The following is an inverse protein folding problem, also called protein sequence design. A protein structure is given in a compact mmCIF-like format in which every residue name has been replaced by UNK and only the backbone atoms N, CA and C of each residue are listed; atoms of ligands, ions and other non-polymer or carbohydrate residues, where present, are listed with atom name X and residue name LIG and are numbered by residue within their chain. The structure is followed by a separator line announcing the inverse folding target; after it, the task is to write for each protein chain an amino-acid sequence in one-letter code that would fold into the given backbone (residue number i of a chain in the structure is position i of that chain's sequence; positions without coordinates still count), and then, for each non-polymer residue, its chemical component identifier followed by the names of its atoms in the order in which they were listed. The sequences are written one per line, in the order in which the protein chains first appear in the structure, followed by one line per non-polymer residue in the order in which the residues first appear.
data_IF_943317399879
#
_entry.id   IF_943317399879
#
_cell.length_a   1.000
_cell.length_b   1.000
_cell.length_c   1.000
_cell.angle_alpha   90.00
_cell.angle_beta   90.00
_cell.angle_gamma   90.00
#
_symmetry.space_group_name_H-M   'P 1'
#
loop_
_entity.id
_entity.type
_entity.pdbx_description
1 polymer ?
#
# COMPACT_ATOMS: atom_id res chain seq x y z
N UNK A 1 -10.60 -12.63 -16.70
CA UNK A 1 -10.08 -11.94 -15.98
C UNK A 1 -11.15 -11.13 -15.47
N UNK A 2 -11.42 -12.15 -13.88
CA UNK A 2 -12.20 -11.70 -13.53
C UNK A 2 -11.76 -9.99 -13.12
N UNK A 3 -13.26 -9.17 -12.98
CA UNK A 3 -13.71 -7.82 -12.86
C UNK A 3 -12.94 -7.97 -10.99
N UNK A 4 -12.10 -7.24 -10.81
CA UNK A 4 -11.60 -6.72 -8.84
C UNK A 4 -12.26 -5.96 -8.78
N UNK A 5 -13.74 -6.48 -8.17
CA UNK A 5 -14.47 -5.68 -7.56
C UNK A 5 -14.62 -4.89 -6.42
N UNK A 6 -13.87 -3.43 -6.68
CA UNK A 6 -13.28 -2.75 -5.57
C UNK A 6 -14.21 -2.65 -4.08
N UNK A 7 -15.37 -3.19 -4.22
CA UNK A 7 -16.19 -3.50 -3.08
C UNK A 7 -15.39 -4.62 -2.52
N UNK A 8 -15.17 -6.14 -2.99
CA UNK A 8 -14.96 -7.34 -2.62
C UNK A 8 -14.01 -6.91 -1.63
N UNK A 9 -12.56 -6.10 -1.97
CA UNK A 9 -11.32 -5.45 -1.29
C UNK A 9 -11.48 -4.77 -0.55
N UNK A 10 -12.40 -3.59 0.08
CA UNK A 10 -12.95 -3.33 1.53
C UNK A 10 -13.36 -4.00 2.42
N UNK A 11 -14.89 -5.05 1.63
CA UNK A 11 -15.45 -5.76 2.27
C UNK A 11 -13.80 -6.85 3.22
N UNK A 12 -13.56 -7.89 2.46
CA UNK A 12 -12.39 -8.53 2.80
C UNK A 12 -11.35 -7.76 3.79
N UNK A 13 -11.05 -6.49 3.92
CA UNK A 13 -10.07 -6.00 4.68
C UNK A 13 -11.01 -5.82 6.08
N UNK A 14 -12.42 -4.57 6.00
CA UNK A 14 -12.87 -4.93 6.90
C UNK A 14 -12.90 -6.00 7.84
N UNK A 15 -13.54 -7.08 7.32
CA UNK A 15 -13.80 -8.22 7.84
C UNK A 15 -12.64 -9.14 8.33
N UNK A 16 -11.64 -8.81 7.63
CA UNK A 16 -10.04 -9.51 8.52
C UNK A 16 -10.24 -8.32 9.74
N UNK A 17 -9.93 -6.62 9.61
CA UNK A 17 -10.16 -6.35 10.65
C UNK A 17 -10.69 -6.32 12.00
N UNK A 18 -12.19 -6.79 11.91
CA UNK A 18 -13.22 -7.44 12.92
C UNK A 18 -12.92 -8.93 13.14
N UNK A 19 -12.45 -9.50 12.83
CA UNK A 19 -11.95 -11.00 12.60
C UNK A 19 -10.67 -11.06 13.76
N UNK A 20 -9.46 -9.76 13.69
CA UNK A 20 -8.66 -10.49 14.05
C UNK A 20 -8.73 -9.06 15.36
N UNK A 21 -9.87 -8.54 15.93
CA UNK A 21 -10.08 -7.81 16.94
C UNK A 21 -9.71 -6.35 17.00
N UNK A 22 -9.56 -6.32 15.68
CA UNK A 22 -9.02 -4.16 15.66
C UNK A 22 -10.45 -3.68 15.88
N UNK A 23 -11.76 -3.82 15.14
CA UNK A 23 -13.11 -3.40 15.71
C UNK A 23 -13.59 -4.57 16.60
N UNK A 24 -13.66 -4.67 17.63
CA UNK A 24 -14.14 -5.41 18.61
C UNK A 24 -15.88 -5.22 18.76
N UNK A 25 -16.47 -6.28 18.80
CA UNK A 25 -18.08 -6.16 19.32
C UNK A 25 -18.43 -4.82 19.74
N UNK A 26 -19.28 -4.53 19.68
CA UNK A 26 -20.01 -3.23 20.09
C UNK A 26 -19.25 -2.11 19.60
N UNK A 27 -17.78 -1.93 18.76
CA UNK A 27 -17.21 -0.80 18.24
C UNK A 27 -17.52 -0.21 17.21
N UNK A 28 -17.63 1.20 17.11
CA UNK A 28 -17.67 1.72 15.57
C UNK A 28 -16.83 1.36 14.50
N UNK A 29 -17.33 0.98 12.92
CA UNK A 29 -16.27 1.22 12.41
C UNK A 29 -16.10 3.00 11.74
N UNK A 30 -15.14 2.87 11.67
CA UNK A 30 -14.88 4.45 10.53
C UNK A 30 -16.07 4.94 9.75
N UNK A 31 -16.00 5.75 9.77
CA UNK A 31 -16.93 7.02 9.01
C UNK A 31 -17.51 6.85 7.86
N UNK A 32 -18.25 6.85 6.92
CA UNK A 32 -17.99 6.21 5.51
C UNK A 32 -17.00 7.67 4.74
N UNK A 33 -17.12 8.63 4.97
CA UNK A 33 -16.10 9.53 4.77
C UNK A 33 -14.54 9.64 4.77
N UNK A 34 -14.05 8.69 6.45
CA UNK A 34 -12.72 8.13 6.86
C UNK A 34 -12.48 6.96 5.87
N UNK A 35 -13.51 6.11 5.57
CA UNK A 35 -13.08 5.13 4.91
C UNK A 35 -13.11 5.03 3.23
N UNK A 36 -13.84 6.08 3.06
CA UNK A 36 -13.91 6.58 1.16
C UNK A 36 -11.78 7.04 1.41
N UNK A 37 -11.56 7.68 2.21
CA UNK A 37 -10.27 8.45 2.33
C UNK A 37 -8.93 7.34 2.50
N UNK A 38 -9.11 6.31 3.55
CA UNK A 38 -8.38 5.40 3.75
C UNK A 38 -8.28 4.07 2.51
N UNK A 39 -9.21 4.04 1.64
CA UNK A 39 -9.07 3.04 0.78
C UNK A 39 -9.13 3.86 -0.90
N UNK A 40 -9.38 5.41 -0.55
CA UNK A 40 -9.37 5.69 -2.04
C UNK A 40 -10.06 5.29 -2.64
N UNK A 41 -11.41 4.86 -2.56
CA UNK A 41 -12.50 4.59 -3.02
C UNK A 41 -14.07 5.47 -3.25
N UNK A 42 -14.78 5.33 -4.03
CA UNK A 42 -16.34 6.13 -4.25
C UNK A 42 -17.37 5.63 -2.72
N UNK A 43 -18.13 6.62 -2.25
CA UNK A 43 -18.98 6.20 -0.94
C UNK A 43 -19.72 4.78 -1.92
N UNK A 44 -20.26 4.74 -2.91
CA UNK A 44 -20.74 3.65 -3.33
C UNK A 44 -20.07 2.32 -3.14
N UNK A 45 -18.92 2.55 -3.27
CA UNK A 45 -17.68 1.17 -3.41
C UNK A 45 -18.20 0.92 -1.81
N UNK A 46 -17.60 1.75 -0.76
CA UNK A 46 -17.83 1.62 0.55
C UNK A 46 -19.31 1.24 0.91
N UNK A 47 -20.50 1.65 0.67
CA UNK A 47 -21.63 1.27 0.96
C UNK A 47 -21.97 -0.25 0.41
N UNK A 48 -21.31 -0.92 -0.57
CA UNK A 48 -21.16 -1.79 -1.75
C UNK A 48 -20.49 -3.05 -0.19
N UNK A 49 -19.85 -2.60 0.60
CA UNK A 49 -18.54 -3.39 1.02
C UNK A 49 -19.71 -3.09 2.56
N UNK A 50 -19.82 -2.11 2.96
CA UNK A 50 -20.60 -2.09 4.50
C UNK A 50 -22.07 -3.05 4.33
N UNK A 51 -22.62 -3.39 3.21
CA UNK A 51 -23.87 -3.75 2.75
C UNK A 51 -23.40 -5.42 2.87
N UNK A 52 -22.44 -5.90 2.61
CA UNK A 52 -22.40 -7.00 2.71
C UNK A 52 -21.82 -7.66 4.21
N UNK A 53 -20.82 -7.24 4.47
CA UNK A 53 -20.53 -7.21 6.14
C UNK A 53 -21.99 -7.05 6.89
N UNK A 54 -23.09 -6.53 6.59
CA UNK A 54 -24.31 -6.24 6.95
C UNK A 54 -25.06 -7.60 6.66
N UNK A 55 -25.18 -8.25 5.71
CA UNK A 55 -26.04 -9.47 5.04
C UNK A 55 -24.99 -10.76 5.78
N UNK A 56 -24.10 -10.49 6.07
CA UNK A 56 -23.43 -11.55 7.08
C UNK A 56 -23.26 -11.06 8.11
N UNK A 57 -24.06 -10.25 8.67
CA UNK A 57 -24.08 -10.37 10.35
C UNK A 57 -22.78 -9.83 10.92
N UNK A 58 -21.80 -9.19 10.47
CA UNK A 58 -20.65 -8.71 11.44
C UNK A 58 -20.82 -7.65 11.23
N UNK A 59 -21.81 -6.69 11.31
CA UNK A 59 -22.21 -5.53 11.81
C UNK A 59 -23.49 -4.91 11.48
N UNK A 60 -24.30 -3.95 12.27
CA UNK A 60 -25.43 -3.03 12.14
C UNK A 60 -25.03 -1.79 11.58
N UNK A 61 -26.21 -1.56 10.59
CA UNK A 61 -26.35 -0.23 10.44
C UNK A 61 -27.37 0.68 10.70
N UNK A 62 -27.11 1.71 11.18
CA UNK A 62 -28.30 2.77 11.52
C UNK A 62 -28.24 3.64 10.80
N UNK A 63 -29.33 4.59 10.79
CA UNK A 63 -29.46 5.55 9.41
C UNK A 63 -28.41 6.92 10.39
N UNK A 64 -27.56 7.45 9.88
CA UNK A 64 -27.17 8.92 10.20
C UNK A 64 -25.44 8.37 11.26
N UNK A 65 -25.56 6.86 11.71
CA UNK A 65 -24.60 6.71 12.22
C UNK A 65 -23.65 5.69 11.88
N UNK A 66 -22.26 5.75 12.39
CA UNK A 66 -21.49 4.58 11.82
C UNK A 66 -21.78 3.48 12.08
N UNK A 67 -21.43 2.60 11.70
CA UNK A 67 -21.44 0.85 11.77
C UNK A 67 -20.83 0.40 13.09
N UNK A 68 -21.85 -0.27 13.71
CA UNK A 68 -21.18 -1.06 14.59
C UNK A 68 -21.15 -2.78 14.49
N UNK A 69 -19.90 -3.14 15.07
CA UNK A 69 -19.34 -4.45 14.97
C UNK A 69 -20.59 -5.18 15.71
N UNK A 70 -21.11 -5.93 15.20
CA UNK A 70 -22.04 -7.22 16.12
C UNK A 70 -21.62 -8.80 16.04
N UNK A 71 -20.40 -8.78 15.25
CA UNK A 71 -19.69 -10.21 14.76
C UNK A 71 -19.30 -10.66 16.61
N UNK A 72 -19.73 -11.56 16.70
CA UNK A 72 -19.25 -11.95 18.65
C UNK A 72 -18.04 -13.01 18.12
N UNK A 73 -16.75 -12.74 18.60
CA UNK A 73 -15.75 -13.65 18.48
C UNK A 73 -15.84 -14.46 19.63
N UNK A 74 -15.50 -15.51 19.11
CA UNK A 74 -15.28 -16.45 20.08
C UNK A 74 -13.98 -16.52 19.45
N UNK A 75 -12.84 -17.11 21.35
CA UNK A 75 -11.85 -17.13 21.15
C UNK A 75 -11.00 -17.91 20.53
N UNK A 76 -11.94 -19.59 21.21
CA UNK A 76 -11.38 -21.02 20.90
C UNK A 76 -11.26 -20.64 19.37
N UNK A 77 -12.42 -20.41 18.58
CA UNK A 77 -12.94 -20.49 17.52
C UNK A 77 -12.09 -19.63 16.56
N UNK A 78 -11.29 -18.38 17.15
CA UNK A 78 -10.59 -17.27 16.01
C UNK A 78 -9.28 -18.56 16.35
N UNK A 79 -8.55 -18.90 17.43
CA UNK A 79 -7.60 -19.38 17.14
C UNK A 79 -7.15 -20.68 16.22
N UNK A 80 -8.84 -21.22 16.52
CA UNK A 80 -8.40 -22.50 15.34
C UNK A 80 -8.43 -21.76 13.45
N UNK A 81 -9.21 -20.31 13.65
CA UNK A 81 -9.15 -20.00 12.18
C UNK A 81 -7.65 -19.07 12.51
N UNK A 82 -7.01 -18.72 12.66
CA UNK A 82 -6.32 -18.10 12.86
C UNK A 82 -4.57 -19.09 12.76
N UNK A 83 -4.55 -20.40 12.98
CA UNK A 83 -3.74 -21.31 13.02
C UNK A 83 -3.78 -22.06 11.66
N UNK A 84 -5.17 -22.43 11.16
CA UNK A 84 -5.16 -22.69 9.48
C UNK A 84 -4.99 -21.65 8.88
N UNK A 85 -4.94 -20.04 9.29
CA UNK A 85 -4.90 -18.72 8.29
C UNK A 85 -2.79 -18.80 7.92
N UNK A 86 -2.43 -19.26 8.82
CA UNK A 86 -0.97 -19.42 9.32
C UNK A 86 0.01 -20.19 8.73
N UNK A 87 -0.35 -21.38 8.79
CA UNK A 87 -0.32 -22.39 7.72
C UNK A 87 -0.36 -22.02 6.57
N UNK A 88 -1.48 -21.63 5.91
CA UNK A 88 -1.81 -21.34 4.50
C UNK A 88 -0.98 -20.19 3.69
N UNK A 89 -0.52 -19.28 5.02
CA UNK A 89 0.22 -18.08 4.89
C UNK A 89 1.66 -18.42 5.01
N UNK A 90 1.97 -19.50 5.29
CA UNK A 90 3.28 -19.76 5.71
C UNK A 90 4.79 -18.93 5.01
N UNK A 91 4.85 -19.58 4.02
CA UNK A 91 5.80 -19.45 2.88
C UNK A 91 5.85 -17.62 2.69
N UNK A 92 4.48 -17.47 1.91
CA UNK A 92 4.84 -15.83 1.75
C UNK A 92 4.56 -14.88 2.87
N UNK A 93 4.66 -15.16 4.20
CA UNK A 93 4.73 -14.42 5.21
C UNK A 93 6.09 -14.49 5.54
N UNK A 94 7.20 -15.70 5.37
CA UNK A 94 8.72 -15.64 5.47
C UNK A 94 8.75 -14.84 4.74
N UNK A 95 9.15 -14.69 3.29
CA UNK A 95 9.52 -14.56 2.35
C UNK A 95 8.69 -12.96 1.94
N UNK A 96 8.02 -12.42 3.00
CA UNK A 96 7.55 -10.89 2.98
C UNK A 96 8.40 -10.64 4.25
N UNK A 97 8.25 -11.30 5.05
CA UNK A 97 9.59 -10.54 6.37
C UNK A 97 10.87 -10.38 5.48
N UNK A 98 11.51 -11.04 4.82
CA UNK A 98 13.07 -10.73 4.49
C UNK A 98 12.57 -9.91 3.26
N UNK A 99 11.67 -9.43 2.52
CA UNK A 99 11.54 -8.42 1.97
C UNK A 99 11.01 -7.13 2.83
N UNK A 100 10.83 -6.94 3.46
CA UNK A 100 10.36 -6.49 4.66
C UNK A 100 11.43 -5.62 5.24
N UNK A 101 12.54 -6.18 5.60
CA UNK A 101 13.99 -5.61 5.51
C UNK A 101 14.72 -5.11 5.05
N UNK A 102 14.42 -5.25 3.49
CA UNK A 102 14.85 -4.41 2.59
C UNK A 102 14.29 -3.27 2.01
N UNK A 103 12.73 -3.18 2.79
CA UNK A 103 12.38 -1.67 2.59
C UNK A 103 12.14 -1.23 3.82
N UNK A 104 11.24 -1.77 4.69
CA UNK A 104 11.31 -0.13 5.80
C UNK A 104 12.16 0.12 6.59
N UNK A 105 13.13 -0.15 6.94
CA UNK A 105 14.07 0.74 7.71
C UNK A 105 14.84 1.70 6.78
N UNK A 106 14.72 1.52 5.21
CA UNK A 106 14.90 3.10 4.52
C UNK A 106 13.78 3.57 4.65
N UNK A 107 12.60 3.31 4.16
CA UNK A 107 11.85 4.22 4.13
C UNK A 107 11.17 4.96 5.78
N UNK A 108 11.32 3.95 6.91
CA UNK A 108 11.23 4.58 8.10
C UNK A 108 12.40 5.93 8.07
N UNK A 109 13.91 5.74 7.83
CA UNK A 109 14.86 6.42 7.55
C UNK A 109 14.32 7.78 6.79
N UNK A 110 13.94 7.57 5.73
CA UNK A 110 13.68 8.95 4.94
C UNK A 110 12.15 9.22 5.49
N UNK A 111 11.45 9.05 6.13
CA UNK A 111 10.06 9.32 7.09
C UNK A 111 10.65 10.27 7.96
N UNK A 112 11.74 9.92 9.18
CA UNK A 112 12.21 10.53 9.77
C UNK A 112 13.47 11.48 10.06
N UNK A 113 13.64 11.54 8.38
CA UNK A 113 14.58 12.77 8.33
C UNK A 113 13.54 14.25 8.18
N UNK A 114 12.45 13.53 7.29
CA UNK A 114 11.80 14.82 7.17
C UNK A 114 10.51 15.46 8.19
N UNK A 115 10.54 14.40 9.45
CA UNK A 115 9.75 15.00 10.65
C UNK A 115 10.42 16.26 11.20
N UNK A 116 9.40 17.30 11.67
CA UNK A 116 9.27 18.00 12.56
C UNK A 116 9.45 17.86 13.52
N UNK A 117 9.97 18.90 14.87
CA UNK A 117 10.16 19.00 16.21
C UNK A 117 8.79 18.59 16.39
N UNK A 118 7.74 18.84 16.18
CA UNK A 118 6.48 18.83 16.55
C UNK A 118 5.67 16.99 15.78
N UNK A 119 6.12 16.38 14.77
CA UNK A 119 6.29 15.27 14.54
C UNK A 119 6.75 14.30 15.44
N UNK A 120 7.77 14.60 15.89
CA UNK A 120 9.02 14.08 17.04
C UNK A 120 8.34 13.80 18.64
N UNK A 121 7.72 15.34 18.74
CA UNK A 121 6.71 15.11 20.02
C UNK A 121 5.71 14.19 19.57
N UNK A 122 4.86 14.28 18.80
CA UNK A 122 3.94 13.16 18.50
C UNK A 122 4.37 11.65 18.42
N UNK A 123 5.53 11.54 18.16
CA UNK A 123 5.85 10.21 17.74
C UNK A 123 5.81 9.74 19.78
N UNK A 124 7.11 10.70 20.39
CA UNK A 124 6.82 10.12 21.74
C UNK A 124 5.67 9.87 22.77
N UNK A 125 4.83 11.11 22.22
CA UNK A 125 3.43 10.33 22.68
C UNK A 125 2.41 9.27 22.38
N UNK A 126 3.08 8.67 21.27
CA UNK A 126 2.57 7.26 20.66
C UNK A 126 3.37 6.73 21.71
N UNK A 127 4.66 6.95 21.66
CA UNK A 127 5.15 5.48 22.16
C UNK A 127 4.75 5.67 23.75
N UNK A 128 4.90 6.87 24.07
CA UNK A 128 4.08 6.82 25.92
C UNK A 128 2.76 6.19 26.62
N UNK A 129 2.35 5.70 25.02
CA UNK A 129 0.48 5.02 24.73
C UNK A 129 0.74 3.51 25.01
N UNK A 130 2.28 3.14 24.27
CA UNK A 130 2.42 1.97 23.98
C UNK A 130 2.11 0.84 26.12
N UNK A 131 1.18 -0.04 25.91
CA UNK A 131 1.74 -0.95 27.17
C UNK A 131 1.58 -2.29 26.91
N UNK A 132 1.65 -3.65 27.30
CA UNK A 132 1.43 -5.09 26.86
C UNK A 132 0.08 -5.11 26.40
N UNK A 133 -0.93 -4.84 27.02
CA UNK A 133 -2.40 -5.25 26.62
C UNK A 133 -2.55 -3.78 25.62
N UNK A 134 -1.73 -2.70 25.35
CA UNK A 134 -2.20 -2.18 24.36
C UNK A 134 -1.46 -1.59 23.35
N UNK A 135 -0.98 -3.25 21.55
CA UNK A 135 -0.09 -2.66 20.56
C UNK A 135 -0.78 -1.87 19.67
N UNK A 136 -1.87 -1.10 19.70
CA UNK A 136 -1.92 -0.03 18.87
C UNK A 136 -1.09 0.46 18.37
N UNK A 137 -0.18 1.66 19.51
CA UNK A 137 0.85 2.57 19.36
C UNK A 137 1.86 1.86 18.59
N UNK A 138 1.96 1.26 18.67
CA UNK A 138 3.16 0.44 17.60
C UNK A 138 3.06 0.23 16.10
N UNK A 139 2.06 0.06 15.69
CA UNK A 139 1.48 0.34 14.28
C UNK A 139 1.03 1.82 14.12
N UNK A 140 0.81 2.96 15.05
CA UNK A 140 0.60 3.76 14.87
C UNK A 140 1.98 4.91 14.65
N UNK A 141 3.02 4.38 15.43
CA UNK A 141 4.16 4.82 15.29
C UNK A 141 4.81 4.59 13.88
N UNK A 142 4.65 4.02 13.37
CA UNK A 142 5.53 3.83 11.77
C UNK A 142 4.37 3.77 10.89
N UNK A 143 3.00 4.10 10.99
CA UNK A 143 2.01 4.11 9.99
C UNK A 143 2.20 6.11 10.20
N UNK A 144 2.43 6.62 11.16
CA UNK A 144 2.37 8.64 11.45
C UNK A 144 4.18 8.78 10.76
N UNK A 145 5.25 7.81 10.87
CA UNK A 145 5.99 7.96 10.25
C UNK A 145 5.96 8.19 8.42
N UNK A 146 5.11 6.81 8.31
CA UNK A 146 5.35 6.80 6.84
C UNK A 146 4.58 8.05 6.02
N UNK A 147 3.35 8.56 6.95
CA UNK A 147 2.29 9.83 6.51
C UNK A 147 3.26 11.21 6.52
N UNK A 148 3.96 11.31 7.01
CA UNK A 148 5.35 12.38 6.97
C UNK A 148 5.63 12.39 5.44
N UNK A 149 5.86 11.23 4.61
CA UNK A 149 6.39 11.04 3.21
C UNK A 149 5.11 11.54 2.30
N UNK A 150 4.27 11.82 2.66
CA UNK A 150 2.89 12.15 1.47
C UNK A 150 2.91 11.24 0.73
N UNK A 151 3.18 10.29 0.76
CA UNK A 151 3.07 8.96 -0.40
C UNK A 151 1.87 7.41 0.00
N UNK A 152 1.03 7.88 -0.43
CA UNK A 152 -0.19 7.19 0.21
C UNK A 152 0.24 5.78 -0.62
N UNK A 153 1.19 5.17 -1.71
CA UNK A 153 2.09 3.80 -1.66
C UNK A 153 2.39 3.30 -0.54
N UNK A 154 3.39 4.30 -0.16
CA UNK A 154 4.18 3.79 1.19
C UNK A 154 2.88 2.83 2.35
N UNK A 155 1.76 3.99 2.85
CA UNK A 155 1.04 3.77 3.46
C UNK A 155 0.10 2.65 3.36
N UNK A 156 -0.47 2.25 2.21
CA UNK A 156 -0.62 0.83 1.36
C UNK A 156 -0.27 -0.27 1.25
N UNK A 157 0.85 -0.08 1.25
CA UNK A 157 2.19 -1.59 1.43
C UNK A 157 1.95 -1.61 2.64
N UNK A 158 2.57 -0.69 3.75
CA UNK A 158 2.47 -0.86 4.78
C UNK A 158 1.53 -1.51 5.41
N UNK A 159 0.06 -1.02 5.44
CA UNK A 159 -0.98 -1.73 5.72
C UNK A 159 -1.40 -2.91 5.05
N UNK A 160 -1.03 -3.03 3.80
CA UNK A 160 -1.80 -4.12 3.30
C UNK A 160 -0.24 -5.49 3.50
N UNK A 161 0.97 -5.35 3.95
CA UNK A 161 1.65 -6.25 5.07
C UNK A 161 1.32 -6.34 6.04
N UNK A 162 0.69 -5.01 7.13
CA UNK A 162 0.38 -5.38 8.01
C UNK A 162 -0.83 -6.38 8.65
N UNK A 163 -1.82 -6.03 7.28
CA UNK A 163 -3.05 -7.06 7.26
C UNK A 163 -2.46 -8.78 7.35
N UNK A 164 -1.90 -8.51 6.20
CA UNK A 164 -1.12 -10.45 6.06
C UNK A 164 -0.31 -11.05 7.22
N UNK A 165 0.47 -10.31 7.84
CA UNK A 165 0.92 -10.72 9.03
C UNK A 165 0.04 -10.61 10.62
N UNK A 166 -0.82 -9.55 10.86
CA UNK A 166 -1.92 -9.62 11.48
C UNK A 166 -1.92 -10.58 12.21
N UNK A 167 -2.47 -12.08 11.86
CA UNK A 167 -3.13 -13.13 12.23
C UNK A 167 -1.81 -13.57 12.83
N UNK A 168 -0.61 -13.87 12.44
CA UNK A 168 0.12 -14.41 13.08
C UNK A 168 0.83 -13.83 14.28
N UNK A 169 0.61 -12.55 14.34
CA UNK A 169 1.05 -11.29 15.32
C UNK A 169 0.07 -11.55 16.78
N UNK A 170 -1.38 -11.78 16.30
CA UNK A 170 -2.26 -11.71 16.87
C UNK A 170 -2.03 -13.46 17.93
N UNK A 171 -1.66 -14.05 17.25
CA UNK A 171 -1.02 -15.38 17.80
C UNK A 171 -0.45 -15.57 19.19
N UNK A 172 1.06 -15.05 18.11
CA UNK A 172 2.24 -14.49 19.20
C UNK A 172 1.97 -13.62 20.28
N UNK A 173 0.71 -13.05 20.92
CA UNK A 173 0.06 -12.18 21.48
C UNK A 173 -0.06 -12.59 22.84
N UNK A 174 -0.11 -13.61 22.78
CA UNK A 174 -0.53 -15.13 24.46
C UNK A 174 0.96 -14.97 24.88
N UNK A 175 2.11 -14.93 24.16
CA UNK A 175 3.87 -15.31 24.50
C UNK A 175 4.33 -14.21 25.16
N UNK A 176 5.48 -14.77 26.14
CA UNK A 176 6.32 -13.56 26.99
C UNK A 176 7.17 -12.92 25.69
N UNK A 177 7.38 -13.54 24.68
CA UNK A 177 8.15 -13.02 23.14
C UNK A 177 7.69 -11.50 23.29
N UNK A 178 6.35 -11.70 22.59
CA UNK A 178 5.74 -10.24 22.38
C UNK A 178 5.73 -9.49 23.41
N UNK A 179 5.89 -9.47 24.99
CA UNK A 179 6.30 -8.87 25.91
C UNK A 179 7.54 -8.20 25.82
N UNK A 180 9.06 -9.22 26.06
CA UNK A 180 10.14 -8.73 25.52
C UNK A 180 10.44 -7.92 23.79
N UNK A 181 9.52 -8.11 23.25
CA UNK A 181 10.01 -7.57 21.91
C UNK A 181 8.97 -5.80 21.52
N UNK A 182 7.92 -5.69 22.14
CA UNK A 182 7.54 -4.83 22.73
C UNK A 182 8.21 -3.38 23.62
N UNK A 183 8.64 -4.00 24.54
CA UNK A 183 10.05 -3.32 25.84
C UNK A 183 11.23 -2.78 24.87
N UNK A 184 11.51 -3.95 23.78
CA UNK A 184 12.70 -3.57 23.32
C UNK A 184 12.48 -3.01 22.23
N UNK A 185 11.06 -2.61 21.32
CA UNK A 185 10.31 -1.70 20.34
C UNK A 185 10.63 -0.37 20.96
N UNK A 186 9.73 -0.42 22.15
CA UNK A 186 9.27 0.63 22.74
C UNK A 186 11.17 1.50 23.48
N UNK A 187 12.06 1.06 24.03
CA UNK A 187 13.45 1.24 24.27
C UNK A 187 14.36 1.97 22.97
N UNK A 188 14.28 0.97 21.78
CA UNK A 188 14.93 1.55 20.85
C UNK A 188 14.50 2.57 20.11
N UNK A 189 13.22 2.75 19.56
CA UNK A 189 12.31 3.84 19.18
C UNK A 189 12.33 5.18 20.14
N UNK A 190 12.50 5.07 21.65
CA UNK A 190 12.75 6.37 22.02
C UNK A 190 14.74 6.66 21.69
N UNK A 191 15.34 6.06 21.84
CA UNK A 191 16.54 6.30 21.39
C UNK A 191 16.60 6.86 19.82
N UNK A 192 16.24 5.91 18.91
CA UNK A 192 15.98 6.69 17.46
C UNK A 192 15.60 8.30 17.85
N UNK A 193 14.45 8.32 18.45
CA UNK A 193 13.75 10.00 18.56
C UNK A 193 14.73 11.09 19.18
N UNK A 194 15.78 10.27 19.96
CA UNK A 194 17.46 11.08 20.71
C UNK A 194 17.89 11.59 19.63
N UNK A 195 18.36 10.96 18.62
CA UNK A 195 19.19 10.50 17.75
C UNK A 195 18.81 11.63 16.77
N UNK A 196 17.18 11.62 16.50
CA UNK A 196 16.70 12.68 15.63
C UNK A 196 17.00 13.62 15.74
N UNK A 197 16.64 14.35 17.31
CA UNK A 197 16.89 15.53 17.48
C UNK A 197 18.80 15.72 17.10
N UNK A 198 19.67 15.00 17.52
CA UNK A 198 21.38 14.65 17.15
C UNK A 198 21.35 15.04 15.49
N UNK A 199 20.53 14.30 14.48
CA UNK A 199 20.78 14.30 13.34
C UNK A 199 21.59 13.12 12.79
N UNK A 200 21.62 12.46 14.16
CA UNK A 200 22.71 10.92 13.55
C UNK A 200 21.77 9.62 13.05
N UNK A 201 21.66 9.79 11.48
CA UNK A 201 21.17 9.03 10.62
C UNK A 201 21.68 8.22 10.48
N UNK A 202 23.34 7.86 10.75
CA UNK A 202 23.91 6.61 10.54
C UNK A 202 23.29 5.73 11.53
N UNK A 203 23.48 5.99 12.55
CA UNK A 203 22.89 5.08 13.99
C UNK A 203 21.71 5.19 14.05
N UNK A 204 20.96 5.98 13.36
CA UNK A 204 19.20 5.31 13.33
C UNK A 204 18.74 4.75 12.37
N UNK A 205 19.70 4.19 11.24
CA UNK A 205 19.68 3.18 10.28
C UNK A 205 19.64 1.93 10.92
N UNK A 206 20.86 1.90 11.53
CA UNK A 206 21.30 0.31 12.46
C UNK A 206 20.82 0.26 13.52
N UNK A 207 19.63 1.01 14.08
CA UNK A 207 18.79 0.77 15.52
C UNK A 207 17.38 -0.06 14.09
N UNK A 208 17.20 0.62 13.10
CA UNK A 208 15.98 0.22 12.38
C UNK A 208 15.97 -0.79 11.78
N UNK A 209 17.06 -1.11 11.28
CA UNK A 209 17.33 -2.52 10.67
C UNK A 209 17.15 -3.20 12.37
N UNK A 210 17.70 -3.04 12.88
CA UNK A 210 17.75 -4.38 14.62
C UNK A 210 16.45 -4.65 14.71
N UNK A 211 15.95 -3.17 15.06
CA UNK A 211 14.42 -3.61 15.68
C UNK A 211 13.10 -4.00 14.44
N UNK A 212 13.87 -3.83 13.48
CA UNK A 212 12.81 -4.69 12.02
C UNK A 212 13.79 -6.45 12.33
N UNK A 213 14.99 -6.72 11.89
CA UNK A 213 15.63 -8.25 12.37
C UNK A 213 14.87 -8.35 13.72
N UNK A 214 14.83 -8.10 14.93
CA UNK A 214 14.17 -8.31 16.19
C UNK A 214 12.78 -8.90 15.75
N UNK A 215 11.83 -7.73 14.89
CA UNK A 215 10.20 -7.88 15.12
C UNK A 215 10.42 -9.55 14.10
N UNK A 216 11.20 -9.56 12.96
CA UNK A 216 11.04 -10.88 11.70
C UNK A 216 11.39 -12.22 12.72
N UNK A 217 12.40 -12.31 13.17
CA UNK A 217 12.65 -13.15 14.37
C UNK A 217 11.96 -14.07 14.87
N UNK A 218 10.77 -13.54 15.74
CA UNK A 218 9.62 -13.45 16.18
C UNK A 218 8.67 -14.38 15.63
N UNK A 219 8.62 -14.02 13.97
CA UNK A 219 7.81 -14.57 12.83
C UNK A 219 8.35 -15.89 12.62
N UNK A 220 9.74 -15.95 12.79
CA UNK A 220 10.40 -17.09 11.93
C UNK A 220 10.43 -18.16 13.34
N UNK A 221 10.66 -17.81 14.44
CA UNK A 221 10.73 -19.02 15.44
C UNK A 221 9.11 -19.63 16.13
N UNK A 222 7.95 -18.80 15.93
CA UNK A 222 6.83 -19.17 15.23
C UNK A 222 6.52 -20.00 14.60
N UNK A 223 7.11 -19.92 13.22
CA UNK A 223 6.67 -20.98 12.53
C UNK A 223 7.67 -22.11 12.46
N UNK A 224 8.96 -22.01 12.87
CA UNK A 224 9.44 -23.12 13.47
C UNK A 224 8.91 -23.87 14.50
N UNK A 225 8.08 -23.51 15.44
CA UNK A 225 7.66 -24.01 16.28
C UNK A 225 6.28 -24.41 16.13
N UNK A 226 5.75 -24.30 14.86
CA UNK A 226 4.10 -24.61 14.54
C UNK A 226 4.56 -25.91 13.89
N UNK A 227 3.36 -27.11 14.61
CA UNK A 227 3.07 -28.41 14.42
C UNK A 227 2.68 -28.48 13.14
N UNK A 228 3.40 -29.19 12.26
CA UNK A 228 2.63 -29.80 10.81
C UNK A 228 0.92 -29.91 11.24
N UNK A 229 0.34 -29.23 9.84
CA UNK A 229 -1.15 -29.25 9.98
C UNK A 229 -1.55 -30.62 9.43
N UNK A 230 -2.44 -31.62 10.42
CA UNK A 230 -3.27 -33.16 9.70
C UNK A 230 -3.19 -33.30 8.21
N UNK A 231 -4.19 -31.91 7.94
CA UNK A 231 -4.03 -32.31 6.33
C UNK A 231 -3.59 -31.08 5.10
N UNK A 232 -3.36 -31.30 4.52
CA UNK A 232 -2.49 -30.04 3.22
C UNK A 232 -3.55 -29.11 3.33
N UNK A 233 -2.80 -27.98 3.22
CA UNK A 233 -3.63 -26.52 3.27
C UNK A 233 -2.89 -26.25 2.22
N UNK A 234 -3.80 -25.49 1.44
CA UNK A 234 -4.01 -24.64 0.19
C UNK A 234 -3.16 -23.69 0.73
N UNK A 235 -2.11 -23.29 -0.24
CA UNK A 235 -1.17 -21.90 -0.09
C UNK A 235 -1.57 -20.76 0.07
N UNK A 236 -1.93 -19.44 0.97
CA UNK A 236 -2.30 -18.13 0.34
C UNK A 236 -1.28 -17.41 0.20
N UNK A 237 -1.01 -17.08 -1.47
CA UNK A 237 0.05 -15.96 -1.87
C UNK A 237 -0.32 -14.95 -0.87
N UNK A 238 1.06 -13.98 -0.58
CA UNK A 238 0.91 -12.51 -0.71
C UNK A 238 0.59 -11.58 -2.08
N UNK A 239 -0.67 -10.67 -2.01
CA UNK A 239 -1.04 -10.18 -3.33
C UNK A 239 -0.76 -8.68 -2.92
N UNK A 240 0.43 -7.80 -3.49
CA UNK A 240 -0.09 -6.09 -3.11
C UNK A 240 -1.31 -6.17 -3.99
N UNK A 241 -2.13 -6.04 -3.56
CA UNK A 241 -3.60 -5.15 -4.29
C UNK A 241 -3.22 -3.54 -3.76
N UNK A 242 -2.78 -2.53 -4.68
CA UNK A 242 -3.03 -1.31 -4.47
C UNK A 242 -4.47 -0.69 -4.88
N UNK A 243 -5.40 -0.30 -3.88
CA UNK A 243 -6.52 0.35 -4.14
C UNK A 243 -6.86 1.32 -4.54
N UNK A 244 -6.17 2.65 -4.40
CA UNK A 244 -6.25 3.94 -4.32
C UNK A 244 -6.13 4.51 -5.92
N UNK A 245 -5.09 3.21 -6.92
CA UNK A 245 -5.19 3.73 -8.70
C UNK A 245 -5.71 2.57 -8.91
N UNK A 246 -7.32 2.61 -9.87
CA UNK A 246 -7.35 1.96 -11.20
C UNK A 246 -6.10 3.17 -11.73
N UNK A 247 -4.75 2.98 -12.55
CA UNK A 247 -4.06 3.94 -13.48
C UNK A 247 -5.75 4.09 -14.34
N UNK A 248 -5.99 4.84 -14.58
CA UNK A 248 -6.39 5.33 -15.62
C UNK A 248 -5.78 4.64 -16.69
N UNK A 249 -7.03 3.53 -17.11
CA UNK A 249 -6.35 2.53 -18.56
C UNK A 249 -6.03 3.76 -19.27
N UNK A 250 -6.77 4.61 -19.51
CA UNK A 250 -6.46 5.79 -20.80
C UNK A 250 -5.46 6.62 -20.13
N UNK A 251 -5.30 7.03 -18.90
CA UNK A 251 -3.88 7.52 -18.66
C UNK A 251 -2.48 6.49 -18.93
N UNK A 252 -2.55 5.29 -18.96
CA UNK A 252 -0.94 4.13 -18.99
C UNK A 252 -1.06 4.32 -20.81
N UNK A 253 -2.05 4.01 -21.08
CA UNK A 253 -2.10 4.32 -22.08
C UNK A 253 -1.44 5.52 -23.34
N UNK A 254 -1.90 6.50 -22.41
CA UNK A 254 -1.59 8.04 -23.44
C UNK A 254 -0.05 7.51 -22.87
N UNK A 255 0.61 7.20 -21.88
CA UNK A 255 2.37 7.00 -21.45
C UNK A 255 2.63 6.13 -22.48
N UNK A 256 2.10 4.59 -22.57
CA UNK A 256 2.83 4.00 -23.52
C UNK A 256 2.95 4.59 -25.22
N UNK A 257 1.64 5.40 -25.71
CA UNK A 257 1.33 5.79 -26.55
C UNK A 257 2.35 7.26 -26.85
N UNK A 258 2.88 8.10 -25.61
CA UNK A 258 4.13 9.03 -25.88
C UNK A 258 5.14 8.23 -26.33
N UNK A 259 5.55 7.05 -25.32
CA UNK A 259 6.80 6.33 -25.24
C UNK A 259 6.77 5.79 -27.02
N UNK A 260 5.57 5.17 -27.71
CA UNK A 260 5.59 4.76 -28.96
C UNK A 260 5.72 6.19 -30.13
N UNK A 261 5.29 7.57 -29.47
CA UNK A 261 5.68 8.58 -30.76
C UNK A 261 7.55 8.58 -30.06
N UNK A 262 7.93 8.42 -29.34
CA UNK A 262 9.29 9.31 -28.94
C UNK A 262 9.93 7.80 -29.89
N UNK A 263 9.74 6.84 -30.20
CA UNK A 263 10.73 5.72 -30.39
C UNK A 263 10.25 4.87 -31.72
N UNK A 264 8.94 5.36 -32.29
CA UNK A 264 8.26 4.64 -33.59
C UNK A 264 7.47 5.34 -34.19
N UNK A 265 6.70 6.50 -34.09
CA UNK A 265 6.29 7.57 -34.52
C UNK A 265 6.55 8.61 -34.85
N UNK A 266 8.09 8.98 -34.28
CA UNK A 266 8.11 10.02 -34.42
C UNK A 266 8.45 10.91 -35.80
N UNK A 267 8.60 10.17 -37.09
CA UNK A 267 8.57 10.32 -38.36
C UNK A 267 6.99 10.43 -39.29
N UNK A 268 6.31 9.56 -38.40
CA UNK A 268 4.82 9.07 -39.37
C UNK A 268 4.04 10.29 -39.54
N UNK A 269 3.86 11.28 -38.57
CA UNK A 269 3.28 12.43 -38.83
C UNK A 269 1.90 12.23 -38.46
N UNK A 270 1.44 10.64 -37.97
CA UNK A 270 0.21 10.15 -37.52
C UNK A 270 -0.08 9.65 -36.83
N UNK A 271 -0.75 9.29 -35.62
CA UNK A 271 -0.70 7.95 -34.84
C UNK A 271 -2.17 7.20 -35.35
N UNK A 272 -1.79 6.01 -35.52
CA UNK A 272 -2.92 4.74 -36.10
C UNK A 272 -4.74 5.57 -35.55
N UNK A 273 -5.28 5.18 -36.29
CA UNK A 273 -6.82 5.27 -36.05
C UNK A 273 -7.32 4.82 -34.91
N UNK A 274 -8.18 5.55 -33.71
CA UNK A 274 -8.40 5.39 -32.96
C UNK A 274 -9.17 4.44 -32.36
N UNK A 275 -10.01 3.88 -33.82
CA UNK A 275 -10.57 2.21 -33.96
C UNK A 275 -8.94 0.94 -33.76
N UNK A 276 -7.99 1.33 -34.51
CA UNK A 276 -6.84 0.92 -34.38
C UNK A 276 -6.10 0.42 -33.41
N UNK A 277 -6.11 1.64 -32.84
CA UNK A 277 -5.38 1.52 -31.28
C UNK A 277 -6.43 0.97 -30.47
N UNK A 278 -7.78 0.90 -30.34
CA UNK A 278 -8.19 0.37 -29.98
C UNK A 278 -8.39 -1.07 -29.69
N UNK A 279 -8.52 -2.00 -30.78
CA UNK A 279 -8.48 -2.90 -31.22
C UNK A 279 -6.72 -3.30 -31.06
N UNK A 280 -5.50 -2.72 -31.52
CA UNK A 280 -4.34 -3.25 -30.79
C UNK A 280 -4.07 -3.13 -29.11
N UNK A 281 -4.85 -2.31 -28.80
CA UNK A 281 -4.30 -2.42 -27.38
C UNK A 281 -5.74 -2.76 -26.01
N UNK A 282 -6.70 -3.57 -26.86
CA UNK A 282 -7.88 -4.29 -26.58
C UNK A 282 -8.39 -3.40 -25.46
N UNK A 283 -8.57 -2.37 -25.95
CA UNK A 283 -9.75 -1.23 -24.91
C UNK A 283 -10.97 -0.73 -25.39
N UNK A 284 -11.47 -0.25 -24.72
CA UNK A 284 -13.43 0.57 -25.48
C UNK A 284 -12.24 1.60 -26.20
N UNK A 285 -12.97 1.97 -27.01
CA UNK A 285 -12.82 3.21 -27.90
C UNK A 285 -12.38 4.49 -26.90
N UNK A 286 -13.20 4.49 -26.02
CA UNK A 286 -13.70 6.20 -25.05
C UNK A 286 -11.90 5.89 -24.25
N UNK A 287 -11.85 4.93 -23.91
CA UNK A 287 -10.67 4.98 -23.31
C UNK A 287 -9.41 5.57 -24.35
N UNK A 288 -9.06 4.79 -25.55
CA UNK A 288 -8.34 5.97 -26.68
C UNK A 288 -8.60 6.98 -26.85
N UNK A 289 -9.98 7.21 -26.65
CA UNK A 289 -10.07 9.09 -26.51
C UNK A 289 -9.93 9.87 -25.57
N UNK A 290 -9.75 9.46 -24.30
CA UNK A 290 -9.10 10.24 -23.62
C UNK A 290 -7.98 10.06 -23.07
N UNK A 291 -6.84 8.84 -23.65
CA UNK A 291 -5.38 8.59 -23.75
C UNK A 291 -5.18 10.05 -24.70
N UNK A 292 -5.56 9.82 -25.84
CA UNK A 292 -5.33 10.85 -26.60
C UNK A 292 -5.56 12.23 -26.59
N UNK A 293 -7.00 12.81 -25.49
CA UNK A 293 -6.96 13.75 -25.00
C UNK A 293 -5.90 14.63 -23.79
N UNK A 294 -5.35 13.48 -23.19
CA UNK A 294 -4.09 13.73 -22.09
C UNK A 294 -3.06 14.26 -22.84
N UNK A 295 -2.77 13.69 -24.41
CA UNK A 295 -1.65 13.85 -25.01
C UNK A 295 -2.15 15.08 -25.93
N UNK A 296 -3.23 15.45 -26.16
CA UNK A 296 -3.73 16.69 -26.77
C UNK A 296 -3.36 18.20 -25.65
N UNK A 297 -3.68 17.21 -24.66
CA UNK A 297 -4.04 18.60 -23.27
C UNK A 297 -2.46 19.09 -22.92
N UNK A 298 -1.23 17.92 -23.81
CA UNK A 298 0.00 18.72 -23.43
C UNK A 298 0.62 18.89 -24.47
N UNK A 299 -0.09 19.03 -26.09
CA UNK A 299 0.30 19.27 -26.64
C UNK A 299 1.02 18.31 -27.60
N UNK A 300 1.11 17.01 -27.63
CA UNK A 300 2.02 16.02 -28.03
C UNK A 300 1.33 15.27 -29.60
N UNK A 301 -0.11 15.57 -29.32
CA UNK A 301 -0.72 15.14 -30.75
C UNK A 301 -1.91 16.14 -30.63
N UNK A 302 -2.59 16.45 -31.82
CA UNK A 302 -3.91 16.62 -32.38
C UNK A 302 -4.56 15.99 -33.05
N UNK A 303 -6.59 16.15 -32.88
CA UNK A 303 -7.20 15.30 -33.73
C UNK A 303 -7.84 16.08 -34.37
N UNK A 304 -7.30 16.16 -35.59
CA UNK A 304 -7.57 16.63 -36.91
C UNK A 304 -9.10 16.03 -37.66
N UNK A 305 -10.33 16.76 -37.80
CA UNK A 305 -11.43 16.29 -37.99
C UNK A 305 -11.02 15.46 -39.33
N UNK A 306 -11.29 14.30 -39.98
CA UNK A 306 -11.56 13.75 -40.82
C UNK A 306 -9.98 13.23 -41.24
N UNK A 307 -8.91 13.35 -40.48
CA UNK A 307 -7.43 12.80 -40.71
C UNK A 307 -7.11 11.89 -40.10
N UNK A 308 -7.67 12.51 -38.42
CA UNK A 308 -7.44 11.22 -37.59
C UNK A 308 -6.37 11.83 -36.08
N UNK A 309 -5.05 11.49 -35.57
CA UNK A 309 -4.76 12.07 -34.66
C UNK A 309 -3.11 12.30 -35.30
N UNK A 310 -2.85 13.30 -35.25
CA UNK A 310 -1.59 14.37 -35.83
C UNK A 310 -1.02 14.42 -35.18
N UNK A 311 0.73 13.86 -34.73
CA UNK A 311 1.61 13.91 -33.86
C UNK A 311 2.32 15.59 -34.24
N UNK A 312 2.25 15.99 -33.50
CA UNK A 312 2.56 17.97 -33.43
C UNK A 312 3.91 18.39 -32.97
N UNK A 313 4.93 17.38 -33.44
CA UNK A 313 6.44 17.78 -33.39
C UNK A 313 7.18 17.13 -32.41
N UNK A 314 8.48 17.19 -33.09
CA UNK A 314 9.50 17.17 -32.25
C UNK A 314 9.40 17.50 -30.97
N UNK A 315 10.18 16.99 -29.84
CA UNK A 315 10.23 16.69 -28.56
C UNK A 315 11.37 18.13 -28.34
N UNK A 316 11.98 18.93 -29.76
CA UNK A 316 12.67 19.99 -29.33
C UNK A 316 11.88 21.33 -29.06
N UNK A 317 10.61 21.46 -29.23
CA UNK A 317 10.15 22.48 -29.38
C UNK A 317 9.55 22.52 -27.93
N UNK A 318 9.69 24.08 -26.63
CA UNK A 318 9.72 23.81 -25.55
C UNK A 318 8.40 23.81 -25.23
N UNK A 319 7.92 22.60 -24.69
CA UNK A 319 6.72 22.51 -24.20
C UNK A 319 6.56 23.29 -23.44
N UNK A 320 5.52 24.11 -23.38
CA UNK A 320 5.17 25.24 -22.11
C UNK A 320 5.17 24.07 -21.30
N UNK A 321 5.56 24.57 -19.83
CA UNK A 321 5.05 24.20 -18.74
C UNK A 321 3.91 24.57 -18.35
N UNK A 322 3.20 25.48 -18.86
CA UNK A 322 1.94 25.97 -18.52
C UNK A 322 1.14 25.46 -18.93
N UNK A 323 1.25 24.78 -19.49
CA UNK A 323 0.29 23.56 -20.37
C UNK A 323 0.15 22.42 -19.42
N UNK A 324 0.73 22.03 -18.44
CA UNK A 324 0.73 21.20 -17.03
C UNK A 324 -0.30 21.67 -16.70
N UNK A 325 -1.07 22.05 -16.38
CA UNK A 325 -2.19 22.54 -15.33
C UNK A 325 -3.54 21.85 -15.34
N UNK A 326 -3.64 20.94 -15.73
CA UNK A 326 -4.83 19.88 -16.01
C UNK A 326 -4.90 19.16 -14.81
N UNK A 327 -6.03 19.29 -14.10
CA UNK A 327 -5.94 18.60 -12.46
C UNK A 327 -5.45 16.87 -13.16
N UNK A 328 -6.11 16.81 -14.18
CA UNK A 328 -5.44 15.09 -14.31
C UNK A 328 -3.83 14.75 -14.59
N UNK A 329 -3.73 15.33 -15.29
CA UNK A 329 -2.12 15.35 -15.31
C UNK A 329 -1.08 14.99 -14.02
N UNK A 330 -1.49 16.91 -13.75
CA UNK A 330 -0.93 16.94 -12.28
C UNK A 330 -1.10 15.79 -10.99
N UNK A 331 -2.36 15.11 -11.03
CA UNK A 331 -2.43 13.92 -10.58
C UNK A 331 -1.70 12.95 -11.06
N UNK A 332 -1.49 12.91 -12.14
CA UNK A 332 -0.75 11.89 -12.84
C UNK A 332 0.90 11.51 -12.78
N UNK A 333 0.99 13.15 -12.78
CA UNK A 333 2.85 13.12 -12.10
C UNK A 333 2.73 12.93 -10.71
N UNK A 334 2.08 13.67 -10.20
CA UNK A 334 2.18 13.44 -8.86
C UNK A 334 2.37 11.36 -8.32
N UNK A 335 1.52 10.89 -8.91
CA UNK A 335 1.62 9.64 -8.72
C UNK A 335 2.77 8.41 -9.28
N UNK A 336 3.22 9.01 -10.75
CA UNK A 336 4.64 9.10 -11.05
C UNK A 336 5.67 9.06 -9.92
N UNK A 337 5.76 10.48 -9.61
CA UNK A 337 6.56 10.81 -8.42
C UNK A 337 6.53 9.98 -7.38
N UNK A 338 5.37 9.31 -6.73
CA UNK A 338 5.15 8.41 -5.72
C UNK A 338 5.97 6.90 -5.86
N UNK A 339 5.58 6.55 -7.52
CA UNK A 339 6.02 5.70 -7.42
C UNK A 339 7.67 5.48 -7.32
N UNK A 340 8.21 6.56 -8.72
CA UNK A 340 9.71 6.77 -8.62
C UNK A 340 10.18 6.90 -7.49
N UNK A 341 9.72 7.50 -5.81
CA UNK A 341 10.12 7.34 -4.64
C UNK A 341 10.50 5.81 -3.80
N UNK A 342 9.13 5.02 -4.31
CA UNK A 342 8.98 4.09 -3.91
C UNK A 342 10.41 3.28 -4.45
N UNK A 343 10.42 2.67 -5.45
CA UNK A 343 11.60 2.30 -6.74
C UNK A 343 12.88 2.58 -6.05
N UNK A 344 13.13 4.43 -5.97
CA UNK A 344 14.65 4.70 -5.07
C UNK A 344 14.91 4.39 -3.90
N UNK A 345 13.51 3.81 -2.83
CA UNK A 345 13.91 3.47 -1.98
C UNK A 345 14.75 2.20 -1.83
N UNK A 346 13.54 0.85 -2.63
CA UNK A 346 13.79 -0.07 -2.83
C UNK A 346 14.92 -0.72 -3.52
N UNK A 347 15.02 0.20 -4.68
CA UNK A 347 16.65 -0.41 -5.36
C UNK A 347 17.53 0.09 -5.21
N UNK A 348 17.79 0.89 -4.22
CA UNK A 348 19.17 1.06 -3.18
C UNK A 348 19.67 -0.34 -3.12
N UNK A 349 18.97 -1.45 -1.82
CA UNK A 349 19.59 -2.03 -0.82
C UNK A 349 19.12 -3.32 -1.42
N UNK A 350 18.08 -3.42 -3.06
CA UNK A 350 17.67 -4.90 -3.47
C UNK A 350 19.06 -5.01 -4.61
N UNK A 351 19.73 -3.79 -5.34
CA UNK A 351 20.35 -3.81 -6.16
C UNK A 351 22.08 -4.54 -5.40
N UNK A 352 22.16 -3.72 -4.21
CA UNK A 352 23.06 -4.46 -3.63
C UNK A 352 23.22 -6.08 -2.92
N UNK A 353 21.62 -6.68 -2.69
CA UNK A 353 21.67 -7.98 -2.11
C UNK A 353 21.98 -8.64 -3.60
N UNK A 354 20.99 -8.25 -4.64
CA UNK A 354 21.28 -9.39 -6.00
C UNK A 354 22.02 -9.24 -7.05
N UNK A 355 22.82 -7.53 -7.14
CA UNK A 355 24.05 -7.89 -8.21
C UNK A 355 25.56 -8.60 -7.94
N UNK A 356 25.54 -9.12 -6.09
CA UNK A 356 26.83 -9.88 -5.57
C UNK A 356 26.43 -11.06 -6.20
N UNK A 357 24.92 -11.35 -6.09
CA UNK A 357 24.39 -12.69 -6.83
C UNK A 357 24.45 -13.25 -7.81
N UNK A 358 24.94 -11.90 -9.06
CA UNK A 358 24.87 -12.05 -10.21
C UNK A 358 26.39 -12.25 -10.87
N UNK A 359 27.17 -12.55 -9.85
CA UNK A 359 28.59 -13.09 -10.81
C UNK A 359 29.40 -11.74 -11.42
N UNK A 360 30.56 -11.84 -11.91
CA UNK A 360 31.30 -10.77 -12.47
C UNK A 360 31.23 -12.04 -14.02
#
# INVERSE_FOLDING_TARGET
MDKINLYNIAYKHLINCIHFGLYPTGSNLPTIPELCKTFNVSKATIHGALRLLKEENYISLSQGRSAIVTYNVNKEECRTKYRAYSYATKDALLDLCDTMLLIWPEAMLLGLKLCSDDDLEKLDEILGRMSPDNEYPFFEFFFYILKVLENPLFINLYLSTCFFGHPTIMILRDESYIHDCMAYFKKTSSQILSLCKESDYGKIKELLLLLYQKQMEGVHLYYESLPQPDCPVEPIPYEWNYFSVRPLVSFNLAMELLWKIYFSYRNQGFLPSFASLAKQYSVPLITVRRAVKVLGDIGIVETVPGRGIRILAGLDSQVSISKFTTPNLKKALIQYLQSAQIILVICKDVAYSVFPALGD
#
